data_IF_282050231615
#
_entry.id   IF_282050231615
#
_cell.length_a   1.000
_cell.length_b   1.000
_cell.length_c   1.000
_cell.angle_alpha   90.00
_cell.angle_beta   90.00
_cell.angle_gamma   90.00
#
_symmetry.space_group_name_H-M   'P 1'
#
loop_
_entity.id
_entity.type
_entity.pdbx_description
1 polymer ?
#
# COMPACT_ATOMS: atom_id res chain seq x y z
N UNK A 1 15.11 -35.95 13.70
CA UNK A 1 15.00 -37.42 13.70
C UNK A 1 13.63 -36.68 12.69
N UNK A 2 13.77 -36.77 11.80
CA UNK A 2 11.97 -36.43 10.91
C UNK A 2 12.24 -37.64 10.55
N UNK A 3 11.06 -38.30 11.43
CA UNK A 3 9.61 -39.16 10.68
C UNK A 3 9.05 -39.26 9.66
N UNK A 4 9.52 -39.27 8.05
CA UNK A 4 8.73 -40.25 7.40
C UNK A 4 6.80 -40.39 7.78
N UNK A 5 6.23 -39.91 7.64
CA UNK A 5 5.04 -40.47 8.08
C UNK A 5 4.47 -41.16 6.72
N UNK A 6 4.32 -42.71 6.94
CA UNK A 6 4.14 -43.96 5.51
C UNK A 6 2.32 -43.37 5.66
N UNK A 7 2.10 -42.50 4.36
CA UNK A 7 0.73 -42.03 3.92
C UNK A 7 0.77 -43.51 3.15
N UNK A 8 0.61 -44.66 2.82
CA UNK A 8 0.04 -45.34 1.85
C UNK A 8 -0.59 -46.16 2.67
N UNK A 9 -0.87 -46.05 3.95
CA UNK A 9 -1.87 -47.19 5.26
C UNK A 9 -2.96 -46.25 5.22
N UNK A 10 -3.45 -45.31 5.10
CA UNK A 10 -4.57 -44.02 4.66
C UNK A 10 -5.87 -44.32 3.82
N UNK A 11 -6.73 -44.50 4.17
CA UNK A 11 -7.96 -44.71 3.34
C UNK A 11 -7.97 -43.32 3.01
N UNK A 12 -8.50 -42.39 1.69
CA UNK A 12 -8.76 -41.00 1.61
C UNK A 12 -9.25 -40.46 2.11
N UNK A 13 -10.57 -40.94 3.14
CA UNK A 13 -11.22 -40.39 4.56
C UNK A 13 -10.62 -40.17 5.72
N UNK A 14 -9.87 -41.03 5.77
CA UNK A 14 -8.76 -40.91 7.31
C UNK A 14 -7.91 -39.99 6.80
N UNK A 15 -7.16 -39.94 5.85
CA UNK A 15 -6.69 -38.57 5.36
C UNK A 15 -7.30 -37.39 5.31
N UNK A 16 -8.57 -37.27 4.77
CA UNK A 16 -9.56 -35.72 5.32
C UNK A 16 -9.95 -35.77 6.64
N UNK A 17 -10.08 -36.69 7.74
CA UNK A 17 -10.03 -36.53 8.78
C UNK A 17 -9.30 -36.24 9.91
N UNK A 18 -7.59 -36.44 9.02
CA UNK A 18 -6.71 -35.95 9.80
C UNK A 18 -6.05 -34.39 9.67
N UNK A 19 -7.08 -33.75 8.61
CA UNK A 19 -7.23 -32.27 8.35
C UNK A 19 -7.51 -31.60 9.51
N UNK A 20 -6.82 -30.36 10.52
CA UNK A 20 -7.68 -30.15 11.40
C UNK A 20 -8.86 -28.98 10.63
N UNK A 21 -9.72 -28.84 11.55
CA UNK A 21 -11.32 -28.97 11.41
C UNK A 21 -11.31 -27.04 10.06
N UNK A 22 -10.27 -26.53 9.38
CA UNK A 22 -9.72 -25.69 9.06
C UNK A 22 -8.73 -25.16 8.35
N UNK A 23 -8.61 -26.28 7.11
CA UNK A 23 -7.01 -25.84 5.84
C UNK A 23 -7.24 -24.69 5.57
N UNK A 24 -8.39 -23.50 5.50
CA UNK A 24 -8.66 -22.34 4.63
C UNK A 24 -7.30 -21.53 5.56
N UNK A 25 -8.00 -21.45 6.89
CA UNK A 25 -6.63 -19.96 7.56
C UNK A 25 -5.12 -19.91 7.22
N UNK A 26 -4.66 -21.04 6.92
CA UNK A 26 -3.20 -21.61 7.00
C UNK A 26 -2.84 -21.13 5.20
N UNK A 27 -4.17 -21.18 4.33
CA UNK A 27 -3.79 -20.90 2.91
C UNK A 27 -3.84 -19.74 2.67
N UNK A 28 -4.66 -18.73 3.54
CA UNK A 28 -5.18 -17.55 3.54
C UNK A 28 -3.72 -16.81 4.08
N UNK A 29 -3.44 -17.35 5.19
CA UNK A 29 -2.29 -16.60 5.55
C UNK A 29 -1.06 -16.37 5.00
N UNK A 30 -0.59 -17.63 4.34
CA UNK A 30 -0.04 -17.64 3.55
C UNK A 30 0.31 -16.40 2.07
N UNK A 31 -1.21 -16.35 1.44
CA UNK A 31 -1.32 -15.48 0.34
C UNK A 31 -1.34 -14.27 0.98
N UNK A 32 -1.50 -14.05 2.07
CA UNK A 32 -1.28 -12.74 2.88
C UNK A 32 -0.16 -12.70 2.56
N UNK A 33 1.23 -13.35 3.70
CA UNK A 33 2.64 -13.34 3.89
C UNK A 33 3.15 -13.06 2.03
N UNK A 34 2.53 -13.52 0.71
CA UNK A 34 3.09 -13.32 -0.49
C UNK A 34 2.56 -12.25 -0.64
N UNK A 35 1.34 -11.76 -0.69
CA UNK A 35 0.80 -10.88 -1.82
C UNK A 35 0.37 -9.43 -0.78
N UNK A 36 0.42 -8.12 -0.63
CA UNK A 36 -0.42 -7.37 -0.34
C UNK A 36 -1.15 -7.17 -0.66
N UNK A 37 -1.96 -7.37 -2.19
CA UNK A 37 -3.70 -7.62 -2.47
C UNK A 37 -4.13 -8.07 -2.35
N UNK A 38 -3.57 -9.78 -1.38
CA UNK A 38 -4.42 -10.76 -1.17
C UNK A 38 -4.32 -10.27 0.47
N UNK A 39 -3.74 -10.13 0.62
CA UNK A 39 -3.97 -9.20 2.56
C UNK A 39 -5.03 -8.27 2.36
N UNK A 40 -5.30 -7.06 1.71
CA UNK A 40 -5.93 -6.57 1.99
C UNK A 40 -7.10 -6.91 1.31
N UNK A 41 -7.75 -7.51 0.63
CA UNK A 41 -8.47 -8.58 0.50
C UNK A 41 -9.29 -8.69 1.40
N UNK A 42 -8.43 -9.52 2.19
CA UNK A 42 -9.22 -10.53 3.36
C UNK A 42 -8.97 -9.20 4.57
N UNK A 43 -8.32 -8.52 4.93
CA UNK A 43 -8.00 -7.40 6.14
C UNK A 43 -9.29 -6.13 6.18
N UNK A 44 -9.83 -6.22 4.36
CA UNK A 44 -10.57 -5.21 4.71
C UNK A 44 -11.63 -4.61 5.66
N UNK A 45 -12.72 -5.88 5.54
CA UNK A 45 -13.70 -5.80 6.29
C UNK A 45 -13.50 -5.27 8.11
N UNK A 46 -12.25 -5.46 8.32
CA UNK A 46 -11.67 -5.36 9.58
C UNK A 46 -11.92 -3.64 10.14
N UNK A 47 -12.31 -3.10 9.14
CA UNK A 47 -11.90 -1.43 8.67
C UNK A 47 -12.69 -0.41 8.30
N UNK A 48 -13.54 -1.03 7.13
CA UNK A 48 -14.86 -1.37 6.36
C UNK A 48 -15.73 -2.02 6.45
N UNK A 49 -16.37 -1.99 7.26
CA UNK A 49 -17.20 -3.44 7.67
C UNK A 49 -18.74 -3.43 6.42
N UNK A 50 -19.36 -2.27 6.28
CA UNK A 50 -20.06 -1.80 5.69
C UNK A 50 -20.32 -1.37 4.25
N UNK A 51 -18.77 -1.24 3.90
CA UNK A 51 -18.65 -0.82 2.69
C UNK A 51 -17.44 -2.17 2.19
N UNK A 52 -18.51 -2.41 1.06
CA UNK A 52 -17.71 -3.23 0.04
C UNK A 52 -16.43 -2.92 -0.91
N UNK A 53 -15.68 -3.96 -0.94
CA UNK A 53 -14.33 -3.81 -1.36
C UNK A 53 -14.46 -4.11 -3.38
N UNK A 54 -14.71 -2.97 -3.38
CA UNK A 54 -14.70 -3.05 -5.19
C UNK A 54 -13.12 -3.07 -5.34
N UNK A 55 -13.06 -4.17 -6.23
CA UNK A 55 -11.30 -4.04 -6.58
C UNK A 55 -11.20 -3.95 -7.85
N UNK A 56 -10.71 -2.99 -8.48
CA UNK A 56 -10.01 -2.68 -9.75
C UNK A 56 -8.37 -2.59 -9.58
N UNK A 57 -7.61 -2.68 -11.27
CA UNK A 57 -6.44 -2.68 -11.77
C UNK A 57 -5.58 -1.37 -10.95
N UNK A 58 -6.58 -0.31 -10.77
CA UNK A 58 -5.43 0.88 -9.82
C UNK A 58 -5.29 0.06 -8.48
N UNK A 59 -5.78 -0.71 -8.02
CA UNK A 59 -5.59 -1.07 -6.64
C UNK A 59 -4.62 -1.73 -6.74
N UNK A 60 -4.28 -3.01 -7.63
CA UNK A 60 -3.14 -3.91 -8.25
C UNK A 60 -2.35 -3.13 -8.78
N UNK A 61 -1.65 -1.93 -9.10
CA UNK A 61 -0.34 -1.43 -8.85
C UNK A 61 -0.09 -0.73 -8.31
N UNK A 62 -0.92 0.13 -7.50
CA UNK A 62 -0.86 0.56 -6.20
C UNK A 62 -0.30 -0.37 -5.32
N UNK A 63 -0.46 -1.52 -5.10
CA UNK A 63 0.18 -2.52 -4.52
C UNK A 63 1.14 -3.24 -4.79
N UNK A 64 1.70 -3.33 -6.06
CA UNK A 64 2.67 -3.97 -6.85
C UNK A 64 4.07 -2.84 -6.76
N UNK A 65 3.54 -1.85 -7.10
CA UNK A 65 4.55 -0.34 -6.08
C UNK A 65 5.08 -0.55 -4.60
N UNK A 66 4.07 -0.45 -4.41
CA UNK A 66 4.32 -0.77 -2.78
C UNK A 66 5.08 -1.91 -2.38
N UNK A 67 4.68 -3.24 -2.95
CA UNK A 67 5.89 -4.11 -2.85
C UNK A 67 6.89 -4.26 -3.36
N UNK A 68 7.23 -3.77 -4.98
CA UNK A 68 8.82 -3.16 -4.83
C UNK A 68 9.10 -2.31 -4.17
N UNK A 69 8.56 -1.43 -3.33
CA UNK A 69 9.45 -0.71 -2.52
C UNK A 69 10.09 -1.46 -1.54
N UNK A 70 9.03 -2.86 -0.75
CA UNK A 70 9.67 -3.59 -0.10
C UNK A 70 10.80 -4.60 -0.57
N UNK A 71 10.40 -5.02 -1.26
CA UNK A 71 11.46 -5.97 -1.81
C UNK A 71 13.10 -5.20 -2.11
N UNK A 72 12.85 -4.10 -2.73
CA UNK A 72 13.90 -3.16 -2.75
C UNK A 72 14.80 -2.78 -1.44
N UNK A 73 13.51 -2.60 -0.50
CA UNK A 73 14.31 -2.41 1.15
C UNK A 73 14.71 -4.20 1.16
N UNK A 74 14.23 -4.61 1.47
CA UNK A 74 15.03 -6.35 1.59
C UNK A 74 16.40 -7.02 0.88
N UNK A 75 16.59 -6.33 -0.65
CA UNK A 75 17.71 -6.51 -1.25
C UNK A 75 18.80 -5.97 -0.46
N UNK A 76 18.50 -4.31 -0.37
CA UNK A 76 19.75 -3.53 -0.07
C UNK A 76 19.90 -3.76 1.41
N UNK A 77 19.34 -4.04 1.91
CA UNK A 77 19.48 -4.50 3.78
C UNK A 77 20.17 -5.76 3.62
N UNK A 78 20.34 -6.74 2.88
CA UNK A 78 21.20 -7.70 2.87
C UNK A 78 19.99 -8.72 3.58
N UNK A 79 18.95 -8.81 3.74
CA UNK A 79 17.86 -9.93 4.00
C UNK A 79 17.41 -10.58 3.33
N UNK A 80 18.00 -10.53 1.86
CA UNK A 80 17.35 -11.46 1.00
C UNK A 80 17.79 -13.02 0.47
N UNK A 81 17.61 -13.87 1.83
CA UNK A 81 17.71 -15.15 2.45
C UNK A 81 16.37 -15.61 2.09
N UNK A 82 15.55 -14.95 2.11
CA UNK A 82 13.76 -15.12 1.41
C UNK A 82 13.62 -15.09 0.37
N UNK A 83 13.06 -16.31 0.14
CA UNK A 83 12.62 -16.36 -1.81
C UNK A 83 11.76 -15.22 -2.11
N UNK A 84 12.02 -13.89 -2.93
CA UNK A 84 11.26 -13.16 -3.62
C UNK A 84 10.68 -14.03 -4.62
N UNK A 85 9.19 -14.30 -4.15
CA UNK A 85 8.30 -15.12 -4.42
C UNK A 85 7.53 -13.86 -5.96
N UNK A 86 8.35 -13.68 -6.86
CA UNK A 86 7.94 -13.26 -7.81
C UNK A 86 6.95 -13.57 -8.57
N UNK A 87 5.13 -13.59 -8.39
CA UNK A 87 4.38 -13.65 -8.83
C UNK A 87 3.99 -12.97 -10.05
N UNK A 88 4.32 -12.03 -10.50
CA UNK A 88 3.40 -11.01 -11.02
C UNK A 88 4.39 -10.22 -12.10
N UNK A 89 5.68 -10.37 -12.18
CA UNK A 89 6.83 -9.93 -13.16
C UNK A 89 6.98 -11.71 -13.87
N UNK A 90 6.33 -11.46 -15.20
CA UNK A 90 7.19 -12.61 -16.14
C UNK A 90 8.74 -12.63 -15.69
N UNK A 91 9.62 -13.65 -15.27
CA UNK A 91 10.50 -13.87 -14.95
C UNK A 91 11.53 -13.71 -16.20
N UNK A 92 11.48 -12.80 -17.06
CA UNK A 92 12.13 -11.30 -17.82
C UNK A 92 12.50 -10.32 -17.61
N UNK A 93 11.46 -9.78 -16.05
CA UNK A 93 11.41 -8.45 -15.54
C UNK A 93 12.38 -8.29 -14.84
N UNK A 94 13.33 -7.61 -14.76
CA UNK A 94 13.94 -7.05 -13.63
C UNK A 94 13.37 -6.03 -12.20
N UNK A 95 12.68 -6.40 -11.38
CA UNK A 95 11.91 -5.78 -10.41
C UNK A 95 12.85 -4.46 -10.32
N UNK A 96 12.32 -3.20 -10.44
CA UNK A 96 12.75 -1.76 -10.47
C UNK A 96 12.86 -1.96 -9.06
N UNK A 97 13.91 -1.15 -8.78
CA UNK A 97 14.45 -1.18 -7.25
C UNK A 97 13.80 0.41 -7.00
N UNK A 98 13.01 0.71 -6.34
CA UNK A 98 11.66 1.62 -5.84
C UNK A 98 12.46 2.25 -4.70
N UNK A 99 13.29 3.38 -4.64
CA UNK A 99 13.15 3.83 -3.21
C UNK A 99 12.82 5.24 -2.88
N UNK A 100 11.67 5.84 -4.18
CA UNK A 100 10.56 7.04 -3.98
C UNK A 100 9.96 6.69 -4.64
N UNK A 101 8.51 6.29 -3.99
CA UNK A 101 7.43 6.17 -4.89
C UNK A 101 6.33 6.85 -4.89
N UNK A 102 5.91 7.45 -6.00
CA UNK A 102 5.02 9.02 -6.23
C UNK A 102 3.47 8.18 -7.01
N UNK A 103 2.53 8.31 -5.89
CA UNK A 103 0.96 8.08 -6.13
C UNK A 103 0.37 8.74 -6.72
N UNK A 104 -0.51 9.09 -7.66
CA UNK A 104 -1.09 10.00 -8.04
C UNK A 104 -2.48 10.03 -8.44
N UNK A 105 -3.20 9.74 -7.50
CA UNK A 105 -5.14 9.07 -7.60
C UNK A 105 -5.85 10.15 -7.33
N UNK A 106 -6.73 10.18 -7.64
CA UNK A 106 -7.79 11.12 -7.02
C UNK A 106 -8.26 10.63 -5.75
N UNK A 107 -8.93 11.55 -5.07
CA UNK A 107 -9.39 11.61 -3.36
C UNK A 107 -10.51 10.33 -3.81
N UNK A 108 -11.00 9.67 -2.73
CA UNK A 108 -11.87 8.48 -2.28
C UNK A 108 -11.22 7.02 -3.24
N UNK A 109 -9.96 6.76 -4.01
CA UNK A 109 -10.08 5.64 -4.43
C UNK A 109 -8.91 5.07 -3.64
N UNK A 110 -8.76 4.59 -2.56
CA UNK A 110 -8.35 3.98 -1.47
C UNK A 110 -6.58 4.12 -1.34
N UNK A 111 -6.36 5.06 -2.36
CA UNK A 111 -5.16 4.78 -1.90
C UNK A 111 -3.97 5.59 -0.63
N UNK A 112 -4.85 6.21 -0.04
CA UNK A 112 -4.26 6.79 1.74
C UNK A 112 -4.31 5.64 2.57
N UNK A 113 -5.58 4.41 2.33
CA UNK A 113 -5.63 3.43 3.47
C UNK A 113 -4.75 2.18 2.84
N UNK A 114 -4.52 1.96 1.61
CA UNK A 114 -3.31 1.18 1.07
C UNK A 114 -1.66 1.69 1.73
N UNK A 115 -1.63 2.85 1.25
CA UNK A 115 0.02 3.10 1.46
C UNK A 115 -0.03 3.41 3.20
N UNK A 116 -0.95 3.90 3.75
CA UNK A 116 -1.03 4.57 5.23
C UNK A 116 -1.42 3.41 6.42
N UNK A 117 -2.14 2.69 5.58
CA UNK A 117 -2.71 1.69 6.59
C UNK A 117 -2.01 -0.02 6.38
N UNK A 118 -2.89 -0.52 4.92
CA UNK A 118 -2.46 -2.20 4.99
C UNK A 118 -1.01 -2.32 4.66
N UNK A 119 -0.36 -1.28 3.84
CA UNK A 119 1.19 -1.61 3.64
C UNK A 119 1.91 -1.70 4.77
N UNK A 120 1.97 -0.69 5.98
CA UNK A 120 2.53 -0.90 6.86
C UNK A 120 2.40 -2.07 7.89
N UNK A 121 0.79 -2.06 7.97
CA UNK A 121 0.70 -3.49 8.37
C UNK A 121 1.05 -4.90 8.08
N UNK A 122 0.98 -4.88 6.74
CA UNK A 122 1.88 -5.91 6.16
C UNK A 122 2.61 -6.32 6.06
N UNK A 123 3.69 -5.03 6.06
CA UNK A 123 5.44 -5.23 6.67
C UNK A 123 5.44 -5.99 7.83
N UNK A 124 4.86 -5.24 9.17
CA UNK A 124 5.11 -5.66 10.11
C UNK A 124 5.33 -7.20 10.55
N UNK A 125 4.01 -7.20 10.55
CA UNK A 125 3.10 -9.02 10.31
C UNK A 125 3.44 -9.45 9.01
N UNK A 126 2.69 -9.91 8.14
CA UNK A 126 3.11 -10.93 6.89
C UNK A 126 4.68 -10.99 6.58
N UNK A 127 5.03 -10.00 6.21
CA UNK A 127 6.30 -9.90 5.82
C UNK A 127 7.45 -10.05 6.74
N UNK A 128 7.11 -10.12 7.97
CA UNK A 128 8.14 -9.94 9.50
C UNK A 128 8.85 -8.84 9.29
N UNK A 129 8.65 -8.18 9.19
CA UNK A 129 9.73 -6.58 9.22
C UNK A 129 9.40 -5.95 10.60
N UNK A 130 9.07 -6.10 11.85
CA UNK A 130 8.55 -5.44 12.57
C UNK A 130 9.35 -4.10 13.29
N UNK A 131 10.97 -4.28 12.67
CA UNK A 131 11.63 -3.65 12.95
C UNK A 131 11.71 -1.92 12.35
N UNK A 132 10.42 -1.97 11.32
CA UNK A 132 10.35 -1.11 10.38
C UNK A 132 9.74 0.84 11.01
N UNK A 133 10.41 1.34 11.26
CA UNK A 133 9.80 2.76 11.49
C UNK A 133 8.94 3.57 10.59
N UNK A 134 7.98 3.83 10.59
CA UNK A 134 7.11 4.64 9.61
C UNK A 134 7.00 5.98 10.64
N UNK A 135 7.08 6.86 9.26
CA UNK A 135 6.33 8.85 9.90
C UNK A 135 5.56 8.93 9.05
N UNK A 136 3.98 9.20 8.89
CA UNK A 136 3.07 9.46 8.36
C UNK A 136 3.40 11.09 8.18
N UNK A 137 3.41 11.69 7.21
CA UNK A 137 3.01 13.08 7.59
C UNK A 137 1.80 13.44 7.15
N UNK A 138 0.57 14.38 7.31
CA UNK A 138 -0.17 14.84 6.68
C UNK A 138 -0.60 16.30 6.94
N UNK A 139 -1.01 16.77 5.42
CA UNK A 139 -1.41 18.39 6.42
C UNK A 139 -1.73 19.08 7.48
N UNK A 140 -2.60 18.34 7.82
CA UNK A 140 -3.57 18.28 9.01
C UNK A 140 -3.49 17.15 10.10
N UNK A 141 -3.03 17.35 10.97
CA UNK A 141 -2.89 16.23 12.08
C UNK A 141 -3.95 15.16 12.46
N UNK A 142 -5.18 15.78 12.36
CA UNK A 142 -6.15 14.52 12.38
C UNK A 142 -6.28 13.68 11.42
N UNK A 143 -6.22 14.02 10.27
CA UNK A 143 -6.12 13.13 9.19
C UNK A 143 -5.06 12.31 9.36
N UNK A 144 -3.73 12.42 9.67
CA UNK A 144 -2.44 11.30 10.06
C UNK A 144 -2.88 10.66 11.18
N UNK A 145 -4.01 11.29 12.07
CA UNK A 145 -3.96 10.10 13.40
C UNK A 145 -5.24 9.40 13.06
N UNK A 146 -6.25 9.93 12.02
CA UNK A 146 -7.23 9.22 11.54
C UNK A 146 -6.54 7.81 11.19
N UNK A 147 -5.77 7.80 10.57
CA UNK A 147 -5.30 6.88 9.45
C UNK A 147 -4.34 5.51 10.55
N UNK A 148 -3.81 6.46 11.36
CA UNK A 148 -3.00 5.99 12.72
C UNK A 148 -3.42 4.91 13.01
N UNK A 149 -4.62 5.49 13.57
CA UNK A 149 -5.82 4.81 14.52
C UNK A 149 -6.24 3.78 13.91
N UNK A 150 -6.40 3.75 12.45
CA UNK A 150 -7.07 2.74 11.51
C UNK A 150 -6.02 1.50 11.67
N UNK A 151 -4.65 1.58 11.53
CA UNK A 151 -3.67 0.88 11.69
C UNK A 151 -3.26 -0.05 12.82
N UNK A 152 -3.69 0.80 14.12
CA UNK A 152 -3.87 0.03 15.27
C UNK A 152 -4.69 -0.62 15.69
N UNK A 153 -5.97 -0.30 15.33
CA UNK A 153 -7.40 -1.07 14.93
C UNK A 153 -6.91 -2.48 14.28
N UNK A 154 -6.52 -2.37 13.00
CA UNK A 154 -5.93 -3.92 12.64
C UNK A 154 -5.13 -4.65 12.94
N UNK A 155 -4.15 -3.80 13.71
CA UNK A 155 -2.92 -4.61 14.46
C UNK A 155 -3.73 -5.31 15.22
N UNK A 156 -4.52 -4.51 16.51
CA UNK A 156 -5.07 -5.24 17.69
C UNK A 156 -6.06 -6.24 17.46
N UNK A 157 -6.57 -6.08 16.14
CA UNK A 157 -7.81 -7.05 15.47
C UNK A 157 -7.97 -8.68 15.72
N UNK A 158 -8.40 -9.29 16.25
CA UNK A 158 -8.41 -10.99 16.40
C UNK A 158 -7.77 -11.60 14.83
N UNK A 159 -8.18 -10.80 14.14
CA UNK A 159 -7.91 -11.72 12.68
C UNK A 159 -6.27 -11.00 12.44
N UNK A 160 -5.81 -10.41 13.00
CA UNK A 160 -4.39 -9.90 12.58
C UNK A 160 -3.54 -10.65 13.43
N UNK A 161 -4.44 -10.53 15.09
CA UNK A 161 -3.06 -11.04 16.32
C UNK A 161 -3.24 -12.56 16.26
N UNK A 162 -4.30 -13.45 15.72
CA UNK A 162 -4.54 -15.23 15.47
C UNK A 162 -2.99 -15.61 14.32
N UNK A 163 -3.14 -14.62 13.38
CA UNK A 163 -2.46 -15.06 12.15
C UNK A 163 -1.05 -14.34 12.43
N UNK A 164 -0.50 -13.07 13.08
CA UNK A 164 0.63 -12.84 13.08
C UNK A 164 0.85 -11.64 14.76
N UNK A 165 0.77 -11.88 15.69
CA UNK A 165 0.68 -11.43 16.51
C UNK A 165 1.86 -12.12 17.70
N UNK A 166 2.32 -13.76 17.11
CA UNK A 166 3.70 -14.52 17.99
C UNK A 166 4.92 -13.42 17.04
N UNK A 167 4.54 -12.51 16.34
CA UNK A 167 5.77 -11.79 15.84
C UNK A 167 6.25 -10.43 16.42
N UNK A 168 5.34 -9.80 17.15
CA UNK A 168 5.61 -8.44 17.87
C UNK A 168 4.27 -8.19 18.59
N UNK A 169 4.52 -7.56 19.12
CA UNK A 169 3.68 -6.84 20.77
C UNK A 169 3.74 -5.81 20.84
N UNK A 170 2.51 -4.65 20.55
CA UNK A 170 2.66 -2.92 20.87
C UNK A 170 2.71 -2.92 22.43
N UNK A 171 3.99 -1.81 22.30
CA UNK A 171 4.02 -1.77 23.85
C UNK A 171 3.23 -1.01 25.06
N UNK A 172 3.04 -1.00 26.11
CA UNK A 172 1.95 -0.32 26.68
C UNK A 172 2.06 1.30 27.13
N UNK A 173 3.44 1.03 27.44
CA UNK A 173 4.03 2.04 28.10
C UNK A 173 4.13 3.76 26.58
N UNK A 174 4.37 3.00 25.12
CA UNK A 174 3.96 3.70 24.07
C UNK A 174 3.32 3.38 22.94
N UNK A 175 1.42 3.85 23.37
CA UNK A 175 0.63 3.02 22.83
C UNK A 175 -0.74 4.31 22.29
N UNK A 176 -0.14 5.63 21.84
CA UNK A 176 -0.89 6.89 21.88
C UNK A 176 -1.45 6.56 20.38
N UNK A 177 -2.79 7.78 20.26
CA UNK A 177 -3.00 8.23 19.24
C UNK A 177 -2.52 8.30 17.95
N UNK A 178 -1.12 9.35 17.92
CA UNK A 178 -0.39 9.72 17.24
C UNK A 178 1.18 8.77 17.11
N UNK A 179 1.42 8.16 18.19
CA UNK A 179 2.88 7.47 18.02
C UNK A 179 2.39 5.97 19.15
N UNK A 180 3.09 4.74 18.28
CA UNK A 180 3.03 3.55 18.94
C UNK A 180 4.23 2.52 18.38
N UNK A 181 4.74 2.53 19.45
CA UNK A 181 5.55 1.30 19.40
C UNK A 181 5.58 0.11 19.50
N UNK A 182 6.14 -1.13 18.83
CA UNK A 182 6.45 -2.93 19.01
C UNK A 182 7.57 -2.65 20.07
N UNK A 183 7.33 -4.28 20.63
CA UNK A 183 8.34 -4.96 20.84
C UNK A 183 9.68 -5.44 20.44
N UNK A 184 9.90 -4.93 18.90
CA UNK A 184 10.88 -4.78 17.75
C UNK A 184 11.25 -3.67 17.52
N UNK A 185 11.34 -2.83 18.95
CA UNK A 185 11.55 -1.55 18.09
C UNK A 185 10.96 -1.07 16.31
N UNK A 186 10.22 -1.36 16.37
CA UNK A 186 9.34 -0.35 15.10
C UNK A 186 8.59 0.39 15.95
N UNK A 187 8.13 1.47 15.02
CA UNK A 187 7.38 2.85 15.38
C UNK A 187 6.72 3.26 14.27
N UNK A 188 5.33 3.71 14.88
CA UNK A 188 4.46 4.54 13.93
C UNK A 188 4.15 5.71 14.42
N UNK A 189 4.63 6.29 14.01
CA UNK A 189 4.14 8.17 13.74
C UNK A 189 3.31 8.53 13.14
N UNK A 190 2.37 9.39 13.77
CA UNK A 190 1.67 10.29 12.80
C UNK A 190 1.48 11.97 13.30
N UNK A 191 2.08 12.81 12.21
CA UNK A 191 2.40 13.79 12.77
C UNK A 191 1.86 14.94 11.30
N UNK A 192 1.67 16.27 11.55
CA UNK A 192 1.81 17.22 10.84
C UNK A 192 3.39 17.67 10.05
N UNK A 193 2.97 18.69 9.31
CA UNK A 193 4.04 19.49 8.21
C UNK A 193 4.75 20.71 9.62
N UNK A 194 4.03 20.38 10.84
CA UNK A 194 4.08 21.84 11.32
C UNK A 194 5.33 20.81 12.55
N UNK A 195 4.93 19.69 12.68
CA UNK A 195 5.46 18.78 13.69
C UNK A 195 7.27 18.32 13.00
N UNK A 196 7.10 18.19 12.21
CA UNK A 196 8.55 18.10 11.12
C UNK A 196 9.92 18.16 12.29
N UNK A 197 9.42 19.23 13.41
CA UNK A 197 10.70 19.61 14.02
C UNK A 197 11.43 18.94 15.17
N UNK A 198 10.84 18.12 15.34
CA UNK A 198 10.91 17.25 15.96
C UNK A 198 12.18 15.98 16.55
N UNK A 199 13.07 16.00 15.38
CA UNK A 199 13.77 15.24 14.66
C UNK A 199 13.64 13.70 14.91
N UNK A 200 11.92 13.27 14.49
CA UNK A 200 11.43 11.70 14.30
C UNK A 200 11.72 11.46 12.80
N UNK A 201 12.79 10.34 12.90
CA UNK A 201 13.08 9.57 11.71
C UNK A 201 12.11 8.49 11.34
N UNK A 202 12.16 7.78 10.20
CA UNK A 202 11.66 6.48 9.81
C UNK A 202 12.42 6.39 8.39
N UNK A 203 12.11 4.79 8.86
CA UNK A 203 12.80 4.11 7.37
C UNK A 203 11.80 4.69 6.00
N UNK A 204 10.33 4.48 6.76
CA UNK A 204 9.41 4.76 5.41
C UNK A 204 9.02 6.04 6.20
N UNK A 205 8.91 6.71 5.13
CA UNK A 205 7.99 8.03 5.26
C UNK A 205 6.98 8.46 4.26
N UNK A 206 6.05 8.97 4.80
CA UNK A 206 4.94 9.16 3.53
C UNK A 206 4.66 10.19 3.70
N UNK A 207 4.18 10.72 2.35
CA UNK A 207 4.00 12.49 2.22
C UNK A 207 2.55 12.85 1.48
N UNK A 208 1.76 13.78 1.67
CA UNK A 208 0.59 13.64 0.78
C UNK A 208 0.84 14.71 -0.40
N UNK A 209 0.05 14.31 -1.43
CA UNK A 209 0.19 15.08 -2.52
C UNK A 209 0.30 16.42 -2.60
N UNK A 210 -0.31 16.84 -1.70
CA UNK A 210 -0.33 18.69 -1.93
C UNK A 210 0.70 18.68 -0.59
N UNK A 211 1.91 18.40 -1.32
CA UNK A 211 3.19 18.69 -0.45
C UNK A 211 3.78 19.73 -0.69
N UNK A 212 3.98 21.04 0.66
CA UNK A 212 4.69 22.13 -0.15
C UNK A 212 5.66 21.95 0.31
N UNK A 213 6.34 22.87 -1.13
CA UNK A 213 8.14 22.40 -1.11
C UNK A 213 8.68 23.65 -0.30
N UNK A 214 9.62 24.10 0.54
CA UNK A 214 10.36 24.85 0.47
C UNK A 214 10.93 25.72 -0.55
N UNK A 215 10.22 26.72 -0.95
CA UNK A 215 10.93 27.41 -2.14
C UNK A 215 12.20 28.64 -1.49
N UNK A 216 12.82 29.73 -2.36
CA UNK A 216 13.02 30.80 -2.18
C UNK A 216 11.99 31.76 -1.96
N UNK A 217 10.83 31.88 -2.63
CA UNK A 217 9.62 32.53 -2.42
C UNK A 217 8.69 32.23 -1.17
N UNK A 218 9.42 30.78 -0.44
CA UNK A 218 8.85 30.09 0.69
C UNK A 218 7.95 29.10 0.51
N UNK A 219 7.08 28.42 0.94
CA UNK A 219 6.39 27.43 0.61
C UNK A 219 5.17 27.48 -0.07
N UNK A 220 5.32 26.75 -1.29
CA UNK A 220 4.88 26.50 -2.41
C UNK A 220 4.39 25.33 -2.71
N UNK A 221 2.86 24.87 -2.99
CA UNK A 221 2.50 23.37 -3.16
C UNK A 221 3.60 22.87 -4.66
N UNK A 222 3.87 21.47 -4.30
CA UNK A 222 4.46 20.82 -5.90
C UNK A 222 3.65 21.06 -6.70
N UNK A 223 2.08 20.71 -6.66
CA UNK A 223 1.10 20.48 -7.48
C UNK A 223 1.31 22.00 -8.58
N UNK A 224 1.77 23.01 -7.89
CA UNK A 224 1.90 24.48 -8.24
C UNK A 224 2.85 24.43 -9.31
N UNK A 225 4.02 24.27 -8.56
CA UNK A 225 5.28 24.28 -9.36
C UNK A 225 5.91 23.51 -10.46
N UNK A 226 4.80 22.28 -10.34
CA UNK A 226 4.90 20.95 -11.52
C UNK A 226 4.05 22.10 -12.98
N UNK A 227 2.53 22.10 -12.35
CA UNK A 227 1.90 22.71 -13.44
C UNK A 227 2.08 23.93 -14.32
N UNK A 228 2.86 25.11 -13.11
CA UNK A 228 3.28 26.13 -13.66
C UNK A 228 4.54 26.28 -14.38
N UNK A 229 5.10 25.10 -14.12
CA UNK A 229 6.44 24.93 -14.42
C UNK A 229 7.29 26.23 -13.88
N UNK A 230 7.17 26.68 -12.43
CA UNK A 230 8.06 27.48 -11.63
C UNK A 230 9.12 27.48 -11.77
N UNK A 231 9.93 28.65 -12.64
CA UNK A 231 11.23 28.67 -12.32
C UNK A 231 11.85 28.96 -10.55
N UNK A 232 11.63 28.20 -9.75
CA UNK A 232 11.91 28.22 -8.61
C UNK A 232 13.17 27.71 -7.65
N UNK A 233 13.86 28.22 -7.16
CA UNK A 233 14.96 27.49 -6.23
C UNK A 233 14.32 26.85 -4.97
N UNK A 234 14.21 25.63 -4.65
CA UNK A 234 13.95 24.48 -4.11
C UNK A 234 14.91 24.60 -3.09
N UNK A 235 14.43 24.25 -2.14
CA UNK A 235 15.39 23.80 -0.43
C UNK A 235 15.64 22.51 -0.64
N UNK A 236 17.07 22.27 -0.84
CA UNK A 236 17.88 20.84 -0.68
C UNK A 236 18.46 20.42 0.45
N UNK A 237 18.99 18.85 0.52
CA UNK A 237 19.78 18.95 1.76
C UNK A 237 21.14 18.46 0.85
N UNK A 238 22.47 19.11 0.63
CA UNK A 238 23.77 18.88 -0.09
C UNK A 238 24.01 17.71 1.48
N UNK A 239 24.43 16.14 1.14
CA UNK A 239 24.84 15.42 1.98
C UNK A 239 26.27 14.95 1.70
N UNK A 240 26.98 16.08 0.74
CA UNK A 240 28.83 16.60 1.23
C UNK A 240 28.92 17.62 2.12
N UNK A 241 27.86 18.36 2.14
CA UNK A 241 28.59 19.42 3.11
C UNK A 241 27.89 19.75 4.41
N UNK A 242 26.75 18.76 4.16
CA UNK A 242 25.91 18.88 5.47
C UNK A 242 25.00 20.07 5.87
N UNK A 243 24.61 20.65 4.66
CA UNK A 243 23.96 21.45 4.75
C UNK A 243 22.75 22.00 4.01
N UNK A 244 21.79 22.67 4.11
CA UNK A 244 20.30 23.06 3.41
C UNK A 244 21.08 23.84 2.34
N UNK A 245 20.38 23.69 0.90
CA UNK A 245 21.15 24.98 -0.07
C UNK A 245 19.77 25.12 -1.17
N UNK A 246 19.84 25.93 -2.06
CA UNK A 246 18.45 26.63 -2.66
C UNK A 246 19.33 25.64 -4.33
N UNK A 247 18.77 24.87 -4.23
CA UNK A 247 18.67 24.05 -6.17
C UNK A 247 18.10 24.26 -6.50
N UNK A 248 18.14 24.62 -8.08
CA UNK A 248 17.81 24.61 -9.07
C UNK A 248 16.42 23.41 -9.06
N UNK A 249 15.08 23.82 -9.95
CA UNK A 249 14.69 22.48 -10.31
C UNK A 249 14.71 21.99 -12.00
N UNK A 250 15.78 21.15 -11.76
CA UNK A 250 16.65 19.78 -13.14
C UNK A 250 15.10 20.04 -13.55
N UNK A 251 14.08 19.36 -13.40
CA UNK A 251 12.86 18.75 -14.12
C UNK A 251 11.39 18.84 -13.65
N UNK A 252 10.44 19.35 -14.31
CA UNK A 252 8.75 19.00 -14.07
C UNK A 252 8.69 17.39 -14.67
N UNK A 253 7.77 16.47 -13.87
CA UNK A 253 6.87 15.90 -14.10
C UNK A 253 5.40 16.01 -14.08
N UNK A 254 4.84 16.53 -14.87
CA UNK A 254 3.62 16.42 -15.12
C UNK A 254 2.73 15.08 -15.98
N UNK A 255 1.92 14.11 -15.43
CA UNK A 255 1.53 13.30 -15.68
C UNK A 255 0.04 13.57 -16.04
N UNK A 256 -0.71 13.99 -17.19
CA UNK A 256 -1.98 14.37 -17.86
C UNK A 256 -2.72 13.28 -17.53
N UNK A 257 -3.68 13.87 -16.54
CA UNK A 257 -5.19 12.34 -16.69
C UNK A 257 -5.43 12.82 -17.94
N UNK A 258 -5.68 11.07 -17.87
CA UNK A 258 -6.27 11.05 -19.48
C UNK A 258 -7.85 11.44 -19.33
N UNK A 259 -8.50 11.91 -20.34
CA UNK A 259 -9.87 11.61 -20.42
C UNK A 259 -10.84 10.58 -19.77
N UNK A 260 -11.51 11.01 -19.37
CA UNK A 260 -12.33 10.38 -18.47
C UNK A 260 -13.73 9.95 -18.98
N UNK A 261 -14.15 9.32 -19.43
CA UNK A 261 -15.25 8.27 -19.82
C UNK A 261 -16.49 8.39 -18.73
N UNK A 262 -17.71 8.72 -18.98
CA UNK A 262 -18.40 8.63 -17.87
C UNK A 262 -19.89 8.06 -18.60
N UNK A 263 -19.91 6.48 -17.99
CA UNK A 263 -20.64 5.50 -18.57
C UNK A 263 -22.04 5.37 -17.83
N UNK A 264 -23.03 5.12 -18.22
CA UNK A 264 -24.35 5.22 -17.85
C UNK A 264 -24.78 4.01 -18.41
N UNK A 265 -24.98 3.03 -17.14
CA UNK A 265 -25.96 1.91 -17.99
C UNK A 265 -27.52 1.76 -17.73
N UNK A 266 -28.35 1.33 -18.44
CA UNK A 266 -29.75 1.53 -18.26
C UNK A 266 -30.47 1.21 -17.19
N UNK A 267 -29.57 0.70 -15.77
CA UNK A 267 -30.28 0.65 -14.39
C UNK A 267 -29.94 2.38 -13.68
N UNK A 268 -29.62 3.35 -14.63
CA UNK A 268 -29.09 4.57 -13.59
C UNK A 268 -27.56 4.63 -13.22
N UNK A 269 -26.77 3.17 -12.91
CA UNK A 269 -25.43 3.43 -12.56
C UNK A 269 -24.71 4.12 -13.21
N UNK A 270 -23.43 4.86 -12.89
CA UNK A 270 -23.01 5.47 -13.73
C UNK A 270 -21.22 5.24 -13.11
N UNK A 271 -20.15 4.82 -13.95
CA UNK A 271 -19.15 4.98 -14.03
C UNK A 271 -18.11 5.33 -14.64
N UNK A 272 -16.89 6.22 -14.47
CA UNK A 272 -16.30 7.14 -14.69
C UNK A 272 -14.68 6.05 -14.62
N UNK A 273 -14.23 6.11 -15.65
CA UNK A 273 -12.72 5.47 -16.09
C UNK A 273 -11.44 6.30 -17.39
N UNK A 274 -11.01 6.37 -17.41
CA UNK A 274 -9.79 6.38 -18.54
C UNK A 274 -10.39 5.47 -20.51
N UNK A 275 -10.07 5.74 -21.48
CA UNK A 275 -10.51 5.43 -22.78
C UNK A 275 -10.11 3.95 -22.27
N UNK A 276 -8.90 3.61 -22.40
CA UNK A 276 -8.02 2.31 -22.33
C UNK A 276 -8.57 1.59 -21.63
N UNK A 277 -9.46 1.84 -20.08
CA UNK A 277 -9.95 1.20 -19.02
C UNK A 277 -10.39 0.00 -19.45
N UNK A 278 -10.31 -1.37 -19.16
CA UNK A 278 -10.84 -2.30 -19.21
C UNK A 278 -11.94 -2.82 -18.79
N UNK A 279 -13.17 -2.55 -19.51
CA UNK A 279 -14.68 -2.76 -18.84
C UNK A 279 -15.06 -4.75 -19.12
N UNK A 280 -15.59 -4.91 -18.40
CA UNK A 280 -16.31 -6.50 -18.86
C UNK A 280 -17.40 -6.36 -19.28
N UNK A 281 -17.23 -6.86 -20.47
CA UNK A 281 -18.48 -6.86 -21.21
C UNK A 281 -19.25 -8.59 -21.48
N UNK A 282 -20.31 -9.06 -21.04
CA UNK A 282 -20.61 -10.42 -20.77
C UNK A 282 -20.79 -10.72 -22.58
N UNK A 283 -20.12 -12.25 -22.71
CA UNK A 283 -19.86 -12.47 -23.74
C UNK A 283 -18.89 -12.27 -24.50
N UNK A 284 -18.13 -11.12 -24.17
CA UNK A 284 -16.87 -10.61 -25.09
C UNK A 284 -15.94 -10.43 -24.12
N UNK A 285 -15.99 -10.80 -22.49
CA UNK A 285 -14.44 -10.41 -22.00
C UNK A 285 -14.40 -9.30 -21.88
N UNK A 286 -13.07 -8.76 -21.21
CA UNK A 286 -12.47 -7.50 -20.99
C UNK A 286 -12.09 -7.14 -22.15
N UNK A 287 -12.90 -5.63 -22.40
CA UNK A 287 -12.68 -5.24 -23.70
C UNK A 287 -12.08 -3.53 -23.55
N UNK A 288 -11.46 -2.72 -24.08
CA UNK A 288 -11.10 -1.07 -23.79
C UNK A 288 -12.88 -0.29 -23.32
N UNK A 289 -12.75 1.01 -22.63
CA UNK A 289 -13.71 1.83 -22.43
C UNK A 289 -14.38 2.24 -24.04
N UNK A 290 -13.57 2.23 -24.74
CA UNK A 290 -14.12 3.05 -26.10
C UNK A 290 -14.07 2.21 -26.69
N UNK A 291 -14.22 0.81 -26.30
CA UNK A 291 -14.56 -0.30 -27.74
C UNK A 291 -16.56 -0.56 -27.59
N UNK A 292 -17.09 -0.24 -25.97
CA UNK A 292 -18.32 -0.19 -25.73
C UNK A 292 -19.19 0.43 -26.98
N UNK A 293 -20.56 -0.42 -27.09
CA UNK A 293 -21.06 -0.20 -27.49
C UNK A 293 -22.57 0.33 -27.09
N UNK A 294 -23.95 0.50 -27.29
CA UNK A 294 -24.85 0.83 -26.31
C UNK A 294 -25.30 -0.82 -26.45
N UNK A 295 -25.05 -1.48 -27.08
CA UNK A 295 -25.97 -2.94 -27.12
C UNK A 295 -24.66 -3.95 -26.27
N UNK A 296 -24.07 -3.11 -25.49
CA UNK A 296 -22.88 -3.89 -24.71
C UNK A 296 -23.29 -4.33 -22.72
N UNK A 297 -23.75 -5.51 -22.55
CA UNK A 297 -24.25 -6.23 -21.30
C UNK A 297 -22.80 -5.88 -20.40
N UNK A 298 -22.73 -4.39 -19.87
CA UNK A 298 -21.53 -3.92 -18.85
C UNK A 298 -21.66 -4.89 -17.76
N UNK A 299 -20.66 -5.73 -16.85
CA UNK A 299 -20.91 -6.50 -16.09
C UNK A 299 -20.36 -5.23 -14.69
N UNK A 300 -21.35 -4.36 -14.38
CA UNK A 300 -20.34 -3.38 -13.14
C UNK A 300 -21.27 -3.93 -11.73
N UNK A 301 -20.52 -4.58 -10.60
CA UNK A 301 -20.42 -4.97 -9.57
C UNK A 301 -19.84 -3.60 -8.45
#
# INVERSE_FOLDING_TARGET
MFNAFDISSYTPRQLMDSIPPNPIPIAERILAEKSLKHFVMQAWHILEPRSPLIWNWHLDAICQHLEAVTNTYLIKSGIAGREIDNHFYEANYSIPSINYLWINMPPRHGKSLLVSVFWPCWEWGPKNLPDLRYLFISYAQPLSTRDNLKRRRLIESNWYRERWGERFHLTTDQNAKTRFDNDRTGVMIATSISGLGTGEGGQRVCLPYNQKIDTEIGRVEIGKIVKEKLEIKVVSFNHKTNKTELSKIEKYFENEGRDIFEIELEDGTTFRCTEDHPVYVNGKGYIQARELTEEDEVVCL
#
